data_IF_345612992028
#
_entry.id   IF_345612992028
#
_cell.length_a   1.000
_cell.length_b   1.000
_cell.length_c   1.000
_cell.angle_alpha   90.00
_cell.angle_beta   90.00
_cell.angle_gamma   90.00
#
_symmetry.space_group_name_H-M   'P 1'
#
loop_
_entity.id
_entity.type
_entity.pdbx_description
1 polymer ?
#
# COMPACT_ATOMS: atom_id res chain seq x y z
N UNK A 1 -1.84 18.25 -23.39
CA UNK A 1 -3.45 17.92 -23.55
C UNK A 1 -4.06 18.20 -22.19
N UNK A 2 -3.76 17.28 -21.07
CA UNK A 2 -4.21 17.59 -19.56
C UNK A 2 -3.97 18.67 -19.10
N UNK A 3 -3.38 19.60 -19.09
CA UNK A 3 -3.18 20.91 -18.91
C UNK A 3 -3.80 22.16 -19.23
N UNK A 4 -4.50 22.12 -20.80
CA UNK A 4 -5.17 22.21 -21.83
C UNK A 4 -6.30 22.51 -21.53
N UNK A 5 -7.01 21.40 -20.68
CA UNK A 5 -8.07 20.79 -20.33
C UNK A 5 -8.59 21.57 -19.01
N UNK A 6 -7.55 21.47 -18.25
CA UNK A 6 -7.49 22.19 -17.04
C UNK A 6 -7.74 23.63 -17.29
N UNK A 7 -7.05 24.35 -17.58
CA UNK A 7 -7.51 25.54 -17.95
C UNK A 7 -8.88 25.85 -18.50
N UNK A 8 -9.21 25.25 -19.55
CA UNK A 8 -11.16 25.18 -20.20
C UNK A 8 -11.74 25.03 -19.14
N UNK A 9 -11.67 23.70 -18.28
CA UNK A 9 -12.55 23.61 -17.34
C UNK A 9 -12.53 24.36 -16.31
N UNK A 10 -11.77 25.50 -15.77
CA UNK A 10 -11.48 26.52 -14.85
C UNK A 10 -12.13 28.05 -15.28
N UNK A 11 -11.76 28.10 -16.51
CA UNK A 11 -12.59 29.55 -17.27
C UNK A 11 -13.58 29.09 -17.36
N UNK A 12 -14.31 27.98 -17.76
CA UNK A 12 -16.13 27.37 -18.00
C UNK A 12 -16.31 27.78 -16.45
N UNK A 13 -15.63 27.43 -15.73
CA UNK A 13 -15.88 27.16 -14.29
C UNK A 13 -16.37 28.39 -13.87
N UNK A 14 -15.38 29.55 -13.54
CA UNK A 14 -15.57 31.36 -13.42
C UNK A 14 -16.48 31.72 -14.00
N UNK A 15 -16.44 31.68 -15.46
CA UNK A 15 -17.76 32.46 -16.31
C UNK A 15 -18.87 31.64 -16.41
N UNK A 16 -19.45 30.62 -15.54
CA UNK A 16 -20.64 29.89 -15.57
C UNK A 16 -21.12 30.83 -13.91
N UNK A 17 -20.52 31.30 -13.10
CA UNK A 17 -20.68 32.07 -12.32
C UNK A 17 -21.37 31.74 -10.81
N UNK A 18 -20.79 30.11 -10.77
CA UNK A 18 -21.28 29.42 -9.78
C UNK A 18 -20.69 29.44 -8.31
N UNK A 19 -20.36 30.85 -8.45
CA UNK A 19 -18.65 30.77 -7.06
C UNK A 19 -19.54 31.26 -6.01
N UNK A 20 -20.37 31.06 -5.39
CA UNK A 20 -21.21 30.88 -4.23
C UNK A 20 -21.83 29.74 -3.49
N UNK A 21 -20.99 28.93 -2.56
CA UNK A 21 -21.18 29.21 -1.26
C UNK A 21 -22.65 28.82 -0.72
N UNK A 22 -22.98 27.74 -0.53
CA UNK A 22 -22.75 27.15 1.14
C UNK A 22 -22.90 25.96 1.20
N UNK A 23 -22.54 25.06 0.09
CA UNK A 23 -22.15 24.10 0.54
C UNK A 23 -20.89 22.81 0.19
N UNK A 24 -20.36 23.73 -0.23
CA UNK A 24 -18.84 22.88 -0.57
C UNK A 24 -18.13 22.22 0.09
N UNK A 25 -18.27 22.12 0.97
CA UNK A 25 -18.05 21.03 2.22
C UNK A 25 -18.91 19.83 2.26
N UNK A 26 -20.13 19.91 2.30
CA UNK A 26 -21.48 19.01 2.16
C UNK A 26 -20.97 17.88 0.68
N UNK A 27 -21.03 18.92 -0.25
CA UNK A 27 -20.87 17.73 -1.81
C UNK A 27 -19.80 17.15 -1.76
N UNK A 28 -18.05 18.05 -1.21
CA UNK A 28 -17.29 17.16 -0.97
C UNK A 28 -16.98 16.01 -0.22
N UNK A 29 -17.48 16.19 0.95
CA UNK A 29 -17.72 15.28 1.97
C UNK A 29 -18.84 14.44 1.14
N UNK A 30 -19.55 14.54 0.55
CA UNK A 30 -20.55 13.32 -0.23
C UNK A 30 -19.47 12.42 -1.40
N UNK A 31 -18.67 13.25 -2.05
CA UNK A 31 -18.05 12.88 -2.73
C UNK A 31 -16.81 12.05 -1.88
N UNK A 32 -16.49 11.92 -0.65
CA UNK A 32 -15.59 11.21 0.08
C UNK A 32 -16.21 9.61 0.54
N UNK A 33 -15.82 8.67 -0.31
CA UNK A 33 -16.25 7.42 -0.21
C UNK A 33 -15.54 7.07 1.29
N UNK A 34 -16.00 7.25 2.31
CA UNK A 34 -15.64 6.50 3.57
C UNK A 34 -15.47 5.12 3.86
N UNK A 35 -16.36 4.28 3.23
CA UNK A 35 -15.57 3.06 2.97
C UNK A 35 -14.57 2.67 2.47
N UNK A 36 -14.32 3.17 1.17
CA UNK A 36 -12.75 2.59 0.92
C UNK A 36 -12.03 3.27 2.12
N UNK A 37 -12.00 4.62 2.62
CA UNK A 37 -11.14 5.20 3.65
C UNK A 37 -10.63 3.99 4.77
N UNK A 38 -12.10 3.66 5.01
CA UNK A 38 -12.17 2.31 6.39
C UNK A 38 -10.97 0.77 6.26
N UNK A 39 -11.81 0.68 4.56
CA UNK A 39 -11.01 -0.34 4.37
C UNK A 39 -9.66 0.26 4.11
N UNK A 40 -9.26 1.04 3.59
CA UNK A 40 -7.48 1.26 3.22
C UNK A 40 -7.11 1.42 4.46
N UNK A 41 -7.31 2.21 5.53
CA UNK A 41 -7.16 2.61 6.90
C UNK A 41 -6.76 0.87 7.75
N UNK A 42 -8.07 0.03 7.70
CA UNK A 42 -8.45 -1.50 8.19
C UNK A 42 -7.06 -2.05 7.80
N UNK A 43 -6.74 -1.86 6.50
CA UNK A 43 -5.66 -2.99 5.79
C UNK A 43 -4.44 -2.34 6.40
N UNK A 44 -3.77 -0.90 5.95
CA UNK A 44 -2.96 -0.69 6.78
C UNK A 44 -2.13 -1.03 8.31
N UNK A 45 -3.53 -1.17 9.31
CA UNK A 45 -3.31 -0.83 10.59
C UNK A 45 -3.04 -2.97 10.92
N UNK A 46 -4.13 -3.54 10.10
CA UNK A 46 -3.79 -5.07 9.90
C UNK A 46 -2.43 -5.44 9.65
N UNK A 47 -1.92 -4.65 8.89
CA UNK A 47 -0.24 -5.08 8.16
C UNK A 47 0.60 -4.71 8.75
N UNK A 48 0.30 -3.49 9.54
CA UNK A 48 1.13 -2.28 11.04
C UNK A 48 1.65 -3.82 11.80
N UNK A 49 0.99 -4.20 12.58
CA UNK A 49 0.52 -5.18 13.32
C UNK A 49 1.42 -6.57 13.10
N UNK A 50 0.86 -6.94 12.17
CA UNK A 50 1.71 -7.98 11.32
C UNK A 50 3.51 -7.96 11.28
N UNK A 51 3.59 -6.82 10.86
CA UNK A 51 5.20 -5.96 10.43
C UNK A 51 5.95 -6.35 11.85
N UNK A 52 5.10 -5.52 12.93
CA UNK A 52 5.39 -5.84 14.05
C UNK A 52 5.82 -6.69 15.05
N UNK A 53 5.20 -7.89 14.91
CA UNK A 53 4.74 -9.27 15.29
C UNK A 53 5.71 -10.23 15.20
N UNK A 54 6.48 -9.70 14.03
CA UNK A 54 8.08 -10.64 13.75
C UNK A 54 7.65 -11.53 12.90
N UNK A 55 6.63 -12.09 12.56
CA UNK A 55 6.03 -13.20 11.63
C UNK A 55 6.96 -13.31 10.32
N UNK A 56 7.06 -12.21 10.08
CA UNK A 56 8.37 -12.24 8.78
C UNK A 56 9.66 -13.01 8.84
N UNK A 57 9.96 -12.60 9.88
CA UNK A 57 11.31 -13.01 10.67
C UNK A 57 11.06 -14.25 10.77
N UNK A 58 10.20 -14.96 11.36
CA UNK A 58 9.94 -16.09 11.89
C UNK A 58 9.74 -17.31 10.56
N UNK A 59 9.20 -16.65 9.65
CA UNK A 59 8.83 -17.17 8.31
C UNK A 59 10.26 -17.72 7.95
N UNK A 60 10.96 -16.42 7.44
CA UNK A 60 12.41 -16.53 7.02
C UNK A 60 13.41 -17.43 7.52
N UNK A 61 13.12 -17.70 8.94
CA UNK A 61 14.25 -18.74 9.53
C UNK A 61 13.27 -20.03 9.48
N UNK A 62 12.75 -20.02 9.16
CA UNK A 62 11.76 -21.25 8.86
C UNK A 62 11.56 -21.96 7.93
N UNK A 63 11.55 -21.26 6.72
CA UNK A 63 12.11 -20.90 5.61
C UNK A 63 13.17 -21.41 4.99
N UNK A 64 14.95 -21.11 5.60
CA UNK A 64 15.72 -21.15 5.43
C UNK A 64 16.14 -22.86 6.18
N UNK A 65 15.29 -22.88 7.54
CA UNK A 65 15.49 -24.61 8.15
C UNK A 65 14.63 -25.59 6.91
N UNK A 66 13.98 -25.14 6.14
CA UNK A 66 13.19 -26.13 5.27
C UNK A 66 13.63 -26.28 3.98
N UNK A 67 14.76 -25.11 3.65
CA UNK A 67 15.55 -25.33 2.16
C UNK A 67 16.42 -26.45 2.89
N UNK A 68 17.10 -26.60 3.83
CA UNK A 68 18.78 -27.51 4.12
C UNK A 68 19.68 -26.93 3.59
N UNK A 69 20.08 -25.42 3.34
CA UNK A 69 21.17 -25.01 2.92
C UNK A 69 21.06 -24.38 1.10
N UNK A 70 19.98 -25.30 0.48
CA UNK A 70 20.19 -25.46 -0.89
C UNK A 70 19.43 -23.87 -1.28
N UNK A 71 20.29 -23.03 -1.60
CA UNK A 71 19.51 -21.60 -1.74
C UNK A 71 18.64 -21.58 -2.97
N UNK A 72 18.55 -21.95 -3.91
CA UNK A 72 17.63 -22.07 -4.82
C UNK A 72 16.25 -22.46 -4.70
N UNK A 73 15.91 -23.57 -3.30
CA UNK A 73 15.06 -23.85 -2.68
C UNK A 73 14.28 -22.63 -1.77
N UNK A 74 15.67 -21.88 -1.39
CA UNK A 74 14.76 -20.86 -0.57
C UNK A 74 14.32 -19.77 -1.36
N UNK A 75 15.04 -19.61 -2.51
CA UNK A 75 14.50 -18.42 -3.09
C UNK A 75 13.04 -18.69 -3.75
N UNK A 76 12.90 -20.13 -4.37
CA UNK A 76 10.88 -20.30 -4.05
C UNK A 76 10.32 -19.98 -3.28
N UNK A 77 10.78 -20.66 -2.18
CA UNK A 77 9.99 -21.01 -1.07
C UNK A 77 9.43 -19.42 -0.30
N UNK A 78 10.72 -18.44 -0.45
CA UNK A 78 10.22 -17.25 0.12
C UNK A 78 9.47 -16.42 -1.32
N UNK A 79 9.94 -16.38 -2.70
CA UNK A 79 8.95 -15.93 -3.70
C UNK A 79 7.15 -16.23 -3.25
N UNK A 80 6.83 -17.55 -3.25
CA UNK A 80 5.60 -18.22 -3.15
C UNK A 80 5.38 -17.60 -1.97
N UNK A 81 5.81 -17.79 -0.74
CA UNK A 81 5.23 -16.79 0.52
C UNK A 81 5.48 -15.40 0.20
N UNK A 82 6.17 -14.53 -0.12
CA UNK A 82 6.10 -13.29 -0.82
C UNK A 82 5.11 -12.64 -1.54
N UNK A 83 4.53 -13.53 -2.57
CA UNK A 83 3.72 -13.78 -3.64
C UNK A 83 2.13 -13.66 -3.11
N UNK A 84 2.06 -14.95 -1.92
CA UNK A 84 0.75 -15.22 -1.56
C UNK A 84 0.37 -14.18 -0.59
N UNK A 85 1.17 -13.52 -0.04
CA UNK A 85 1.26 -12.03 0.82
C UNK A 85 0.57 -11.07 0.26
N UNK A 86 1.27 -10.87 -0.86
CA UNK A 86 1.16 -9.40 -1.57
C UNK A 86 -0.17 -9.33 -2.20
N UNK A 87 -0.75 -10.53 -1.81
CA UNK A 87 -2.10 -10.75 -2.70
C UNK A 87 -3.27 -9.88 -1.06
N UNK A 88 -2.34 -10.09 -0.01
CA UNK A 88 -3.53 -9.83 1.58
C UNK A 88 -2.97 -8.24 1.52
N UNK A 89 -1.70 -7.89 0.91
CA UNK A 89 -1.09 -6.83 1.68
C UNK A 89 -0.71 -5.73 0.41
N UNK A 90 -1.05 -4.42 1.06
CA UNK A 90 -1.05 -3.04 0.41
C UNK A 90 -0.13 -3.04 -0.03
N UNK A 91 0.31 -2.36 -1.31
CA UNK A 91 1.36 -2.00 -2.67
C UNK A 91 2.87 -1.14 -1.09
N UNK A 92 2.13 -0.22 0.05
CA UNK A 92 2.91 0.55 0.69
C UNK A 92 3.84 -0.28 1.62
N UNK A 93 3.04 -1.50 2.31
CA UNK A 93 3.29 -2.39 3.53
C UNK A 93 4.40 -3.35 2.34
N UNK A 94 4.56 -4.01 1.37
CA UNK A 94 5.44 -4.93 0.94
C UNK A 94 6.80 -3.61 0.33
N UNK A 95 6.51 -1.97 0.64
CA UNK A 95 8.06 -1.54 0.68
C UNK A 95 8.52 -1.12 2.00
N UNK A 96 7.44 -1.32 2.80
CA UNK A 96 7.53 -1.32 4.04
C UNK A 96 8.74 -2.61 4.88
N UNK A 97 8.27 -3.39 4.05
CA UNK A 97 8.87 -5.00 4.57
C UNK A 97 10.02 -5.32 4.22
N UNK A 98 10.31 -4.87 2.67
CA UNK A 98 11.05 -5.28 1.96
C UNK A 98 12.51 -4.16 2.58
N UNK A 99 12.09 -3.41 3.29
CA UNK A 99 13.13 -2.37 4.02
C UNK A 99 14.23 -2.92 5.12
N UNK A 100 13.37 -3.66 5.97
CA UNK A 100 14.23 -4.42 7.28
C UNK A 100 14.89 -5.54 6.43
N UNK A 101 14.19 -6.49 5.45
CA UNK A 101 14.72 -7.58 5.21
C UNK A 101 15.86 -7.19 4.55
N UNK A 102 16.33 -6.11 3.59
CA UNK A 102 17.22 -5.87 2.89
C UNK A 102 18.05 -5.78 3.54
N UNK A 103 17.91 -4.68 4.67
CA UNK A 103 19.38 -4.52 5.63
C UNK A 103 19.74 -5.65 6.32
N UNK A 104 18.60 -6.43 6.13
CA UNK A 104 19.19 -7.70 7.55
C UNK A 104 20.22 -8.88 6.87
N UNK A 105 19.75 -8.88 5.11
CA UNK A 105 20.68 -9.64 4.43
C UNK A 105 21.75 -8.77 3.79
N UNK A 106 22.07 -7.85 4.17
CA UNK A 106 23.43 -6.48 3.91
C UNK A 106 24.55 -6.81 4.75
N UNK A 107 23.91 -7.40 6.27
CA UNK A 107 24.67 -7.29 7.87
C UNK A 107 25.30 -8.31 7.38
N UNK A 108 24.56 -9.47 7.59
CA UNK A 108 25.40 -10.83 7.31
C UNK A 108 26.34 -11.47 5.48
#
# INVERSE_FOLDING_TARGET
MALFGAVVVVTIAIAVGDFQTNNGFEQILGYIDFNTIGLLLGMMVIVAIMSNTGIFQFVGIKAIKASKGNLWKLMILLCVFTATISMFIDNVTTVLLMVPVTISVQID
#
